data_IF_424525431711
#
_entry.id   IF_424525431711
#
_cell.length_a   1.000
_cell.length_b   1.000
_cell.length_c   1.000
_cell.angle_alpha   90.00
_cell.angle_beta   90.00
_cell.angle_gamma   90.00
#
_symmetry.space_group_name_H-M   'P 1'
#
loop_
_entity.id
_entity.type
_entity.pdbx_description
1 polymer ?
#
# COMPACT_ATOMS: atom_id res chain seq x y z
N UNK A 1 12.77 8.89 -0.56
CA UNK A 1 12.49 8.06 0.35
C UNK A 1 11.70 8.85 1.26
N UNK A 2 10.27 8.90 1.04
CA UNK A 2 9.60 9.60 2.28
C UNK A 2 9.67 8.46 3.74
N UNK A 3 9.79 9.06 4.30
CA UNK A 3 10.02 9.29 5.92
C UNK A 3 8.56 9.20 6.98
N UNK A 4 8.09 8.02 7.10
CA UNK A 4 6.82 8.32 7.86
C UNK A 4 7.19 8.25 9.93
N UNK A 5 7.03 9.39 10.57
CA UNK A 5 7.03 9.62 11.38
C UNK A 5 6.31 8.76 12.64
N UNK A 6 5.10 8.25 12.04
CA UNK A 6 4.36 7.34 12.69
C UNK A 6 3.29 6.58 11.83
N UNK A 7 2.91 5.85 12.64
CA UNK A 7 2.04 4.10 11.35
C UNK A 7 0.32 5.13 11.13
N UNK A 8 0.13 6.45 11.98
CA UNK A 8 -0.62 6.92 11.33
C UNK A 8 -0.89 8.06 10.20
N UNK A 9 0.69 8.31 9.95
CA UNK A 9 1.07 9.01 9.00
C UNK A 9 1.50 8.26 7.61
N UNK A 10 1.81 7.18 7.99
CA UNK A 10 1.95 6.20 6.90
C UNK A 10 0.20 5.61 6.33
N UNK A 11 -0.54 5.14 7.48
CA UNK A 11 -1.91 4.85 6.70
C UNK A 11 -2.49 5.95 6.73
N UNK A 12 -2.55 7.36 6.87
CA UNK A 12 -3.04 8.80 5.90
C UNK A 12 -2.42 8.69 4.41
N UNK A 13 -1.23 8.18 4.69
CA UNK A 13 -0.64 8.66 3.32
C UNK A 13 -0.54 7.08 2.35
N UNK A 14 -1.29 6.12 2.61
CA UNK A 14 -1.68 5.14 1.91
C UNK A 14 -2.90 5.16 1.55
N UNK A 15 -3.75 5.66 2.53
CA UNK A 15 -5.42 6.13 2.29
C UNK A 15 -5.52 6.95 1.52
N UNK A 16 -4.85 7.88 1.29
CA UNK A 16 -4.82 8.91 -0.14
C UNK A 16 -4.30 8.50 -1.43
N UNK A 17 -3.18 7.74 -0.97
CA UNK A 17 -2.29 7.18 -2.51
C UNK A 17 -3.50 6.10 -2.88
N UNK A 18 -4.38 5.36 -2.25
CA UNK A 18 -5.19 4.52 -2.95
C UNK A 18 -6.23 5.30 -3.55
N UNK A 19 -7.09 6.76 -2.51
CA UNK A 19 -8.04 7.40 -3.58
C UNK A 19 -6.81 8.10 -4.94
N UNK A 20 -5.96 8.64 -4.80
CA UNK A 20 -5.67 9.19 -6.30
C UNK A 20 -5.54 8.16 -7.29
N UNK A 21 -5.53 6.48 -6.58
CA UNK A 21 -5.40 5.55 -8.01
C UNK A 21 -6.86 4.77 -8.48
N UNK A 22 -7.92 4.86 -7.09
CA UNK A 22 -9.12 5.13 -7.84
C UNK A 22 -9.82 6.29 -8.34
N UNK A 23 -9.46 7.31 -8.04
CA UNK A 23 -9.70 8.82 -8.64
C UNK A 23 -8.99 8.61 -10.39
N UNK A 24 -7.67 7.42 -10.37
CA UNK A 24 -7.17 7.56 -11.90
C UNK A 24 -7.94 6.37 -12.65
N UNK A 25 -9.04 5.82 -12.06
CA UNK A 25 -9.58 4.60 -12.54
C UNK A 25 -9.35 3.23 -12.75
N UNK A 26 -8.38 3.24 -11.48
CA UNK A 26 -7.87 1.59 -11.43
C UNK A 26 -8.48 1.15 -10.38
N UNK A 27 -9.54 1.00 -10.69
CA UNK A 27 -10.99 0.34 -9.34
C UNK A 27 -10.39 -0.71 -8.55
N UNK A 28 -9.76 -1.47 -9.33
CA UNK A 28 -9.27 -2.82 -9.24
C UNK A 28 -8.15 -2.99 -8.13
N UNK A 29 -6.99 -2.22 -8.77
CA UNK A 29 -6.11 -1.98 -7.90
C UNK A 29 -6.65 -0.89 -6.26
N UNK A 30 -7.21 -0.08 -6.66
CA UNK A 30 -7.64 0.67 -5.63
C UNK A 30 -8.61 -0.38 -4.80
N UNK A 31 -9.09 -0.78 -4.72
CA UNK A 31 -10.14 -2.38 -4.29
C UNK A 31 -9.12 -3.01 -3.29
N UNK A 32 -7.79 -3.77 -4.20
CA UNK A 32 -7.58 -4.99 -3.88
C UNK A 32 -6.20 -4.25 -2.74
N UNK A 33 -6.01 -2.70 -2.81
CA UNK A 33 -5.28 -1.99 -1.42
C UNK A 33 -5.96 -1.81 -0.27
N UNK A 34 -7.32 -1.32 -0.52
CA UNK A 34 -8.92 -1.07 0.58
C UNK A 34 -8.80 -2.33 1.05
N UNK A 35 -8.52 -3.20 0.74
CA UNK A 35 -8.57 -4.81 1.20
C UNK A 35 -7.71 -5.18 2.34
N UNK A 36 -6.60 -5.19 1.75
CA UNK A 36 -5.53 -5.36 2.93
C UNK A 36 -5.01 -4.24 3.84
N UNK A 37 -5.37 -2.85 3.31
CA UNK A 37 -6.03 -1.81 4.28
C UNK A 37 -6.50 -2.23 5.54
N UNK A 38 -8.07 -2.60 5.24
CA UNK A 38 -8.85 -2.83 6.13
C UNK A 38 -8.34 -4.31 7.48
N UNK A 39 -7.41 -4.56 6.77
CA UNK A 39 -6.76 -6.00 8.17
C UNK A 39 -5.75 -5.71 9.08
N UNK A 40 -5.67 -3.67 8.96
CA UNK A 40 -4.92 -3.53 9.66
C UNK A 40 -5.14 -3.19 10.97
N UNK A 41 -6.65 -3.79 11.47
CA UNK A 41 -7.21 -3.69 13.46
C UNK A 41 -5.95 -3.81 14.27
N UNK A 42 -4.88 -4.16 14.09
CA UNK A 42 -3.83 -4.07 15.29
C UNK A 42 -3.08 -5.52 15.37
N UNK A 43 -3.96 -6.09 14.40
CA UNK A 43 -3.57 -7.49 14.14
C UNK A 43 -1.97 -7.88 13.63
N UNK A 44 -0.97 -8.21 14.02
CA UNK A 44 0.50 -8.92 12.87
C UNK A 44 0.28 -9.17 11.88
N UNK A 45 -0.78 -9.79 11.45
CA UNK A 45 -2.01 -10.71 10.89
C UNK A 45 -1.47 -9.68 9.13
N UNK A 46 -2.23 -8.27 10.04
CA UNK A 46 -2.88 -6.88 9.37
C UNK A 46 -1.89 -6.37 8.37
N UNK A 47 -0.44 -6.78 8.93
CA UNK A 47 0.01 -5.72 8.09
C UNK A 47 1.21 -7.09 6.88
N UNK A 48 1.05 -8.21 7.33
CA UNK A 48 1.05 -9.37 6.32
C UNK A 48 0.26 -8.97 4.94
N UNK A 49 -1.22 -9.22 5.05
CA UNK A 49 -2.34 -8.82 4.57
C UNK A 49 -2.02 -7.76 3.25
N UNK A 50 -1.65 -6.77 4.11
CA UNK A 50 -0.97 -5.35 3.24
C UNK A 50 0.07 -5.75 2.37
N UNK A 51 0.90 -5.91 3.02
CA UNK A 51 1.97 -6.52 2.08
C UNK A 51 1.64 -7.36 0.83
N UNK A 52 1.02 -8.15 0.93
CA UNK A 52 0.55 -9.14 0.16
C UNK A 52 -0.36 -8.46 -1.24
N UNK A 53 -1.08 -7.38 -0.77
CA UNK A 53 -2.25 -6.10 -1.57
C UNK A 53 -1.22 -5.72 -2.11
N UNK A 54 -0.32 -4.72 -1.31
CA UNK A 54 0.53 -4.01 -2.08
C UNK A 54 1.79 -4.99 -3.40
N UNK A 55 2.29 -5.95 -2.93
CA UNK A 55 2.78 -7.18 -3.37
C UNK A 55 2.52 -7.24 -4.84
N UNK A 56 0.91 -7.54 -4.86
CA UNK A 56 0.09 -8.01 -6.19
C UNK A 56 0.15 -7.15 -6.93
N UNK A 57 -0.32 -6.03 -6.39
CA UNK A 57 -0.77 -4.61 -6.84
C UNK A 57 0.25 -4.07 -7.54
N UNK A 58 1.79 -3.96 -7.02
CA UNK A 58 2.96 -3.67 -7.92
C UNK A 58 3.09 -4.92 -9.20
N UNK A 59 2.97 -6.32 -8.46
CA UNK A 59 3.43 -6.84 -9.83
C UNK A 59 2.01 -6.77 -10.95
N UNK A 60 0.63 -7.10 -10.63
CA UNK A 60 -0.62 -7.03 -11.95
C UNK A 60 -0.78 -5.82 -12.36
N UNK A 61 -0.40 -4.72 -11.63
CA UNK A 61 -0.78 -3.29 -12.38
C UNK A 61 0.51 -2.52 -12.57
N UNK A 62 1.75 -2.98 -13.17
CA UNK A 62 2.82 -2.52 -13.27
C UNK A 62 2.65 -1.20 -14.45
N UNK A 63 2.32 -1.79 -15.33
CA UNK A 63 1.99 -1.40 -16.86
C UNK A 63 0.59 -0.14 -16.66
N UNK A 64 -0.62 -0.55 -15.98
CA UNK A 64 -1.61 0.39 -15.67
C UNK A 64 -1.65 1.38 -14.70
N UNK A 65 -0.50 1.57 -13.42
CA UNK A 65 -0.75 2.65 -12.68
C UNK A 65 0.10 3.63 -13.44
N UNK A 66 -0.11 4.84 -12.98
CA UNK A 66 0.87 5.83 -13.36
C UNK A 66 2.35 5.59 -12.76
N UNK A 67 3.39 6.29 -13.40
CA UNK A 67 4.59 6.07 -12.56
C UNK A 67 5.04 6.49 -11.00
N UNK A 68 4.48 7.26 -11.01
CA UNK A 68 4.14 8.21 -9.50
C UNK A 68 3.79 7.56 -8.43
N UNK A 69 2.37 6.88 -8.57
CA UNK A 69 1.32 5.94 -7.79
C UNK A 69 2.27 4.84 -7.54
N UNK A 70 3.26 4.30 -8.41
CA UNK A 70 3.96 2.82 -8.63
C UNK A 70 5.46 3.25 -7.83
N UNK A 71 6.05 3.95 -8.20
CA UNK A 71 7.13 4.59 -7.29
C UNK A 71 6.69 4.52 -5.67
N UNK A 72 5.69 5.10 -5.15
CA UNK A 72 5.14 5.51 -4.25
C UNK A 72 4.57 4.23 -3.14
N UNK A 73 3.83 2.94 -4.41
CA UNK A 73 3.46 2.01 -3.58
C UNK A 73 4.68 1.01 -2.93
N UNK A 74 6.11 1.24 -4.06
CA UNK A 74 7.14 0.45 -3.86
C UNK A 74 8.35 0.74 -2.89
N UNK A 75 7.90 2.16 -2.33
CA UNK A 75 8.60 2.76 -0.99
C UNK A 75 7.74 2.33 0.31
N UNK A 76 6.04 2.14 -0.03
CA UNK A 76 5.15 2.09 1.06
C UNK A 76 5.63 0.65 1.49
N UNK A 77 5.64 -0.27 0.23
CA UNK A 77 5.88 -1.89 0.56
C UNK A 77 7.91 -2.20 1.19
N UNK A 78 8.53 -1.01 0.87
CA UNK A 78 9.74 -1.63 1.94
C UNK A 78 9.44 -1.53 3.15
N UNK A 79 8.52 -0.41 3.61
CA UNK A 79 8.12 -0.15 4.88
C UNK A 79 7.51 -0.97 5.72
N UNK A 80 6.11 -2.01 4.91
CA UNK A 80 5.96 -3.16 5.05
C UNK A 80 6.13 -4.26 5.45
N UNK A 81 7.17 -4.28 4.42
CA UNK A 81 8.43 -5.46 4.80
C UNK A 81 8.86 -5.76 6.12
N UNK A 82 9.64 -4.19 6.12
CA UNK A 82 10.48 -4.00 7.52
C UNK A 82 9.15 -4.59 8.43
N UNK A 83 8.41 -4.12 8.58
CA UNK A 83 7.11 -4.53 9.61
C UNK A 83 7.19 -5.80 9.98
N UNK A 84 6.50 -6.46 9.20
CA UNK A 84 6.14 -7.73 8.99
C UNK A 84 7.51 -8.93 8.66
N UNK A 85 8.38 -8.09 8.31
CA UNK A 85 9.64 -9.56 9.05
C UNK A 85 10.90 -8.88 10.26
N UNK A 86 10.40 -8.12 10.82
CA UNK A 86 11.00 -7.56 12.38
C UNK A 86 12.32 -7.44 12.12
N UNK A 87 13.14 -7.07 10.89
CA UNK A 87 14.22 -6.62 10.47
C UNK A 87 14.84 -4.79 11.13
#
# INVERSE_FOLDING_TARGET
>A
MRTYKSNDEFFQALEKLVQEIDDSGQYEAANRLREGFSCLNGLTDGWALLMESIETTVSQDQEKLKCENMAELKEMLKIVRKAVYRR
#
